data_IF_475172346119
#
_entry.id   IF_475172346119
#
_cell.length_a   1.000
_cell.length_b   1.000
_cell.length_c   1.000
_cell.angle_alpha   90.00
_cell.angle_beta   90.00
_cell.angle_gamma   90.00
#
_symmetry.space_group_name_H-M   'P 1'
#
loop_
_entity.id
_entity.type
_entity.pdbx_description
1 polymer ?
#
# COMPACT_ATOMS: atom_id res chain seq x y z
N UNK A 1 -7.71 33.34 6.66
CA UNK A 1 -6.65 32.82 5.67
C UNK A 1 -7.14 32.94 4.68
N UNK A 2 -6.83 33.93 3.72
CA UNK A 2 -7.52 33.86 2.50
C UNK A 2 -6.31 33.47 1.38
N UNK A 3 -6.28 32.51 0.68
CA UNK A 3 -5.21 32.19 -0.09
C UNK A 3 -5.77 32.62 -1.66
N UNK A 4 -5.10 33.73 -1.95
CA UNK A 4 -5.41 34.35 -3.52
C UNK A 4 -6.09 33.02 -4.89
N UNK A 5 -6.23 33.48 -5.66
CA UNK A 5 -6.86 33.26 -6.92
C UNK A 5 -5.88 32.15 -7.13
N UNK A 6 -6.10 31.03 -7.64
CA UNK A 6 -5.54 29.54 -8.27
C UNK A 6 -4.47 29.91 -9.34
N UNK A 7 -3.43 30.31 -8.91
CA UNK A 7 -2.41 30.70 -10.26
C UNK A 7 -1.84 29.86 -10.96
N UNK A 8 -2.32 28.43 -10.63
CA UNK A 8 -1.59 27.11 -11.89
C UNK A 8 -2.14 25.68 -11.18
N UNK A 9 -3.29 25.19 -11.76
CA UNK A 9 -4.01 23.94 -12.07
C UNK A 9 -2.73 22.71 -12.61
N UNK A 10 -2.38 22.15 -12.19
CA UNK A 10 -1.59 21.03 -12.29
C UNK A 10 -2.47 19.49 -13.15
N UNK A 11 -2.46 19.50 -13.91
CA UNK A 11 -3.39 18.01 -14.30
C UNK A 11 -2.32 16.63 -14.09
N UNK A 12 -2.87 15.73 -13.03
CA UNK A 12 -2.20 14.63 -12.46
C UNK A 12 -1.81 13.75 -13.79
N UNK A 13 -2.85 13.53 -14.45
CA UNK A 13 -2.32 12.61 -15.80
C UNK A 13 -1.59 13.09 -16.72
N UNK A 14 -1.57 14.46 -16.84
CA UNK A 14 -0.24 14.99 -17.64
C UNK A 14 1.08 14.64 -16.73
N UNK A 15 1.09 14.95 -15.36
CA UNK A 15 1.95 15.22 -14.85
C UNK A 15 2.72 13.34 -14.70
N UNK A 16 1.61 12.25 -14.51
CA UNK A 16 1.88 10.80 -14.75
C UNK A 16 2.42 10.80 -16.17
N UNK A 17 2.09 11.27 -17.24
CA UNK A 17 2.85 10.62 -18.35
C UNK A 17 4.31 11.25 -18.70
N UNK A 18 4.80 12.40 -17.97
CA UNK A 18 5.97 12.83 -17.61
C UNK A 18 6.82 12.05 -16.54
N UNK A 19 6.57 11.48 -15.74
CA UNK A 19 7.46 11.06 -14.90
C UNK A 19 8.54 9.60 -15.22
N UNK A 20 9.08 9.29 -15.10
CA UNK A 20 10.06 8.11 -15.95
C UNK A 20 10.17 6.67 -15.59
N UNK A 21 8.69 6.33 -14.96
CA UNK A 21 8.10 5.36 -14.54
C UNK A 21 7.24 5.11 -14.60
N UNK A 22 6.67 3.71 -14.97
CA UNK A 22 5.22 2.79 -14.97
C UNK A 22 4.71 3.25 -13.74
N UNK A 23 3.21 3.71 -13.88
CA UNK A 23 2.27 3.47 -12.62
C UNK A 23 1.27 2.23 -12.63
N UNK A 24 1.57 1.33 -12.07
CA UNK A 24 0.98 0.19 -12.14
C UNK A 24 -0.18 -0.30 -10.98
N UNK A 25 -1.42 -0.95 -11.09
CA UNK A 25 -2.37 -1.38 -9.98
C UNK A 25 -2.82 -2.51 -10.80
N UNK A 26 -2.14 -3.92 -9.45
CA UNK A 26 -2.99 -5.04 -9.51
C UNK A 26 -4.12 -4.93 -8.39
N UNK A 27 -4.83 -5.40 -8.81
CA UNK A 27 -6.42 -5.72 -8.11
C UNK A 27 -6.04 -7.32 -7.81
N UNK A 28 -6.56 -7.35 -6.54
CA UNK A 28 -6.28 -8.75 -5.82
C UNK A 28 -7.74 -9.11 -5.17
N UNK A 29 -8.34 -9.74 -6.08
CA UNK A 29 -9.77 -10.16 -5.45
C UNK A 29 -9.39 -11.34 -4.20
N UNK A 30 -10.11 -11.09 -3.58
CA UNK A 30 -10.48 -12.00 -2.09
C UNK A 30 -11.79 -12.61 -1.96
N UNK A 31 -11.60 -13.52 -1.07
CA UNK A 31 -13.24 -14.07 -1.21
C UNK A 31 -14.00 -13.71 0.29
N UNK A 32 -13.10 -12.99 0.62
CA UNK A 32 -13.57 -12.49 2.15
C UNK A 32 -15.15 -12.26 2.15
N UNK A 33 -15.99 -13.00 3.18
CA UNK A 33 -17.62 -12.74 2.73
C UNK A 33 -18.20 -12.09 4.55
N UNK A 34 -18.82 -11.18 4.72
CA UNK A 34 -19.30 -11.22 5.97
C UNK A 34 -20.87 -11.69 6.35
N UNK A 35 -21.26 -12.04 7.34
CA UNK A 35 -22.42 -12.68 8.01
C UNK A 35 -23.46 -11.54 7.71
N UNK A 36 -24.75 -11.72 7.60
CA UNK A 36 -25.97 -10.76 7.37
C UNK A 36 -25.82 -10.14 8.80
N UNK A 37 -25.12 -10.97 9.83
CA UNK A 37 -25.33 -9.64 11.44
C UNK A 37 -24.57 -8.69 11.10
N UNK A 38 -23.44 -8.86 10.85
CA UNK A 38 -21.97 -8.21 10.98
C UNK A 38 -22.50 -6.96 9.65
N UNK A 39 -23.19 -7.22 8.90
CA UNK A 39 -24.14 -5.99 7.81
C UNK A 39 -24.46 -5.12 8.08
N UNK A 40 -25.42 -6.00 9.18
CA UNK A 40 -26.41 -5.40 9.59
C UNK A 40 -26.26 -4.13 10.71
N UNK A 41 -24.77 -4.59 11.56
CA UNK A 41 -24.48 -4.14 12.48
C UNK A 41 -23.35 -3.16 11.89
N UNK A 42 -22.82 -2.77 10.94
CA UNK A 42 -22.61 -2.16 10.44
C UNK A 42 -21.46 -1.98 9.49
N UNK A 43 -20.76 -1.23 9.57
CA UNK A 43 -19.21 -0.94 8.70
C UNK A 43 -17.94 -1.25 10.04
N UNK A 44 -17.96 -1.40 10.94
CA UNK A 44 -17.29 -1.16 11.71
C UNK A 44 -17.06 -2.51 11.99
N UNK A 45 -18.35 -3.82 12.46
CA UNK A 45 -18.26 -5.00 12.25
C UNK A 45 -17.51 -5.52 11.02
N UNK A 46 -17.64 -4.94 9.70
CA UNK A 46 -17.41 -5.70 8.87
C UNK A 46 -15.54 -5.39 8.66
N UNK A 47 -15.28 -4.41 9.33
CA UNK A 47 -13.63 -3.87 9.74
C UNK A 47 -13.08 -5.17 10.25
N UNK A 48 -13.68 -5.22 11.62
CA UNK A 48 -13.40 -6.27 12.47
C UNK A 48 -13.39 -7.38 11.60
N UNK A 49 -14.36 -7.93 11.35
CA UNK A 49 -14.23 -9.44 10.62
C UNK A 49 -13.20 -9.56 9.14
N UNK A 50 -13.03 -8.23 8.69
CA UNK A 50 -12.22 -8.53 7.40
C UNK A 50 -10.46 -7.98 8.07
N UNK A 51 -9.99 -7.67 9.02
CA UNK A 51 -8.66 -8.31 9.51
C UNK A 51 -8.52 -9.70 10.07
N UNK A 52 -9.27 -10.31 10.53
CA UNK A 52 -9.47 -11.10 11.02
C UNK A 52 -9.58 -12.33 9.83
N UNK A 53 -9.75 -12.21 9.16
CA UNK A 53 -9.73 -13.10 7.89
C UNK A 53 -8.62 -13.74 6.98
N UNK A 54 -8.43 -14.71 7.60
CA UNK A 54 -6.81 -15.64 7.35
C UNK A 54 -6.64 -15.98 5.76
N UNK A 55 -7.72 -16.04 4.73
CA UNK A 55 -7.79 -16.13 3.39
C UNK A 55 -7.14 -15.15 2.95
N UNK A 56 -7.56 -14.16 3.53
CA UNK A 56 -6.92 -12.92 3.26
C UNK A 56 -5.94 -12.50 3.57
N UNK A 57 -5.42 -12.80 4.41
CA UNK A 57 -4.47 -12.28 5.27
C UNK A 57 -3.13 -13.32 5.06
N UNK A 58 -3.85 -14.36 4.40
CA UNK A 58 -2.47 -15.13 3.85
C UNK A 58 -1.95 -14.65 2.41
N UNK A 59 -3.10 -13.93 1.30
CA UNK A 59 -3.18 -13.33 0.17
C UNK A 59 -1.79 -12.54 0.28
N UNK A 60 -2.26 -11.34 0.86
CA UNK A 60 -1.65 -10.59 1.66
C UNK A 60 0.03 -10.64 2.05
N UNK A 61 0.32 -11.41 2.83
CA UNK A 61 1.16 -12.04 3.10
C UNK A 61 2.48 -12.61 1.83
N UNK A 62 1.78 -13.26 1.54
CA UNK A 62 2.32 -13.74 0.08
C UNK A 62 3.21 -12.92 -1.11
N UNK A 63 2.32 -12.16 -1.30
CA UNK A 63 1.99 -10.97 -2.15
C UNK A 63 3.30 -9.79 -1.24
N UNK A 64 3.44 -9.50 -0.20
CA UNK A 64 4.63 -8.56 0.54
C UNK A 64 5.81 -9.51 0.14
N UNK A 65 5.74 -10.83 0.71
CA UNK A 65 6.73 -11.66 0.71
C UNK A 65 7.33 -11.95 -0.78
N UNK A 66 6.82 -12.00 -1.83
CA UNK A 66 7.11 -11.92 -3.15
C UNK A 66 7.97 -10.38 -3.74
N UNK A 67 7.18 -9.47 -2.83
CA UNK A 67 7.50 -8.15 -3.31
C UNK A 67 8.89 -7.96 -2.71
N UNK A 68 9.40 -8.71 -1.62
CA UNK A 68 10.87 -8.59 -0.87
C UNK A 68 11.81 -9.41 -1.64
N UNK A 69 11.14 -10.34 -2.18
CA UNK A 69 11.88 -11.25 -2.79
C UNK A 69 12.55 -10.86 -4.34
N UNK A 70 11.68 -9.74 -4.81
CA UNK A 70 11.70 -9.04 -6.27
C UNK A 70 12.69 -7.53 -5.85
N UNK A 71 13.64 -7.54 -4.67
CA UNK A 71 13.89 -6.66 -4.46
C UNK A 71 13.70 -5.15 -4.48
N UNK A 72 11.92 -5.30 -3.83
CA UNK A 72 11.36 -4.07 -3.58
C UNK A 72 11.06 -3.32 -2.41
N UNK A 73 10.94 -2.02 -2.29
CA UNK A 73 10.62 -1.54 -1.00
C UNK A 73 9.27 -1.23 -1.01
N UNK A 74 8.79 -1.98 -0.46
CA UNK A 74 7.27 -2.30 0.09
C UNK A 74 6.94 -1.10 1.06
N UNK A 75 5.93 -0.34 1.25
CA UNK A 75 4.68 0.54 2.02
C UNK A 75 3.59 -0.92 2.38
N UNK A 76 3.11 -1.78 3.68
CA UNK A 76 2.44 -1.86 3.44
C UNK A 76 1.06 -0.98 4.63
N UNK A 77 -0.05 -0.82 4.11
CA UNK A 77 -0.94 0.27 4.39
C UNK A 77 -1.79 -0.46 5.00
N UNK A 78 -2.38 0.23 6.73
CA UNK A 78 -3.64 -0.14 7.18
C UNK A 78 -4.36 0.79 7.44
N UNK A 79 -5.31 0.22 8.48
CA UNK A 79 -5.84 1.44 9.37
C UNK A 79 -6.57 1.06 10.33
N UNK A 80 -6.08 -0.21 10.62
CA UNK A 80 -6.21 -0.41 11.86
C UNK A 80 -4.54 -1.41 12.56
N UNK A 81 -4.79 -0.58 14.22
CA UNK A 81 -3.64 -1.09 14.54
C UNK A 81 -2.91 -2.66 14.89
N UNK A 82 -4.41 -3.00 15.46
CA UNK A 82 -4.44 -4.80 15.75
C UNK A 82 -4.17 -5.11 14.45
N UNK A 83 -4.33 -4.85 12.98
CA UNK A 83 -4.03 -5.43 11.66
C UNK A 83 -2.35 -5.39 11.56
N UNK A 84 -2.04 -4.04 11.92
CA UNK A 84 -0.94 -3.35 11.46
C UNK A 84 0.51 -4.58 12.54
N UNK A 85 -0.33 -4.66 13.71
CA UNK A 85 0.77 -5.17 14.82
C UNK A 85 0.28 -7.11 14.48
N UNK A 86 -0.52 -7.32 13.81
CA UNK A 86 -0.56 -8.81 13.54
C UNK A 86 0.64 -9.21 11.93
N UNK A 87 0.69 -8.27 11.14
CA UNK A 87 1.53 -8.28 10.29
C UNK A 87 3.02 -8.14 10.59
N UNK A 88 3.35 -7.01 11.60
CA UNK A 88 4.81 -7.08 11.75
C UNK A 88 5.37 -8.35 12.49
N UNK A 89 4.31 -8.81 13.45
CA UNK A 89 4.51 -10.18 13.93
C UNK A 89 4.51 -11.29 12.90
N UNK A 90 3.63 -11.33 12.07
CA UNK A 90 3.80 -12.47 11.47
C UNK A 90 4.82 -12.17 10.66
N UNK A 91 5.32 -11.40 9.90
CA UNK A 91 6.61 -11.13 8.98
C UNK A 91 7.85 -10.73 9.64
N UNK A 92 7.77 -10.87 10.59
CA UNK A 92 8.91 -11.12 11.71
C UNK A 92 9.50 -11.92 11.33
N UNK A 93 10.99 -12.61 10.76
CA UNK A 93 11.71 -13.50 10.34
C UNK A 93 11.93 -13.26 8.55
N UNK A 94 10.73 -12.72 7.92
CA UNK A 94 10.74 -13.09 6.61
C UNK A 94 11.28 -11.68 6.00
N UNK A 95 12.38 -10.62 6.70
CA UNK A 95 12.44 -9.38 6.81
C UNK A 95 13.29 -8.83 7.72
N UNK A 96 14.18 -8.71 7.27
CA UNK A 96 16.02 -8.03 7.90
C UNK A 96 15.22 -6.98 8.49
N UNK A 97 14.59 -5.98 8.00
CA UNK A 97 14.20 -4.42 8.39
C UNK A 97 12.85 -4.19 8.30
N UNK A 98 11.84 -4.51 9.85
CA UNK A 98 10.20 -4.16 9.76
C UNK A 98 10.83 -3.10 10.10
N UNK A 99 9.91 -1.97 10.11
CA UNK A 99 9.48 -0.33 9.93
C UNK A 99 8.07 0.04 10.42
N UNK A 100 7.66 -0.21 11.99
CA UNK A 100 6.16 -0.42 11.73
C UNK A 100 6.15 1.29 12.15
N UNK A 101 5.05 2.01 12.03
CA UNK A 101 4.77 3.47 11.93
C UNK A 101 3.09 3.53 12.10
N UNK A 102 2.69 3.81 13.85
CA UNK A 102 1.60 3.75 14.03
C UNK A 102 1.18 5.36 14.43
N UNK A 103 -0.37 5.59 14.35
CA UNK A 103 -0.75 6.63 14.69
C UNK A 103 -0.81 7.13 16.22
N UNK A 104 -0.40 8.18 16.63
CA UNK A 104 -0.70 8.33 18.48
C UNK A 104 0.75 8.06 18.89
N UNK A 105 1.99 7.87 17.63
CA UNK A 105 3.25 7.33 18.48
C UNK A 105 3.80 9.35 18.87
N UNK A 106 4.96 9.12 20.17
CA UNK A 106 5.52 10.45 20.30
C UNK A 106 6.81 11.08 19.78
N UNK A 107 6.94 11.98 19.88
CA UNK A 107 8.28 12.96 19.07
C UNK A 107 9.64 12.09 18.97
N UNK A 108 9.63 11.63 19.62
CA UNK A 108 10.86 11.10 19.48
C UNK A 108 11.09 9.50 19.27
N UNK A 109 9.66 8.93 19.59
CA UNK A 109 9.69 7.49 18.74
C UNK A 109 9.82 7.56 17.36
N UNK A 110 9.06 8.85 16.77
CA UNK A 110 8.92 9.11 15.60
C UNK A 110 10.49 9.67 14.92
N UNK A 111 11.18 10.39 15.97
CA UNK A 111 12.49 10.55 15.30
C UNK A 111 13.41 9.19 15.29
N UNK A 112 13.59 8.39 16.48
CA UNK A 112 14.33 7.04 16.27
C UNK A 112 13.93 6.21 15.26
N UNK A 113 12.61 6.12 14.68
CA UNK A 113 12.14 5.42 13.58
C UNK A 113 13.01 5.70 12.39
N UNK A 114 12.93 6.94 11.97
CA UNK A 114 13.75 8.20 11.06
C UNK A 114 14.48 7.89 11.05
N UNK A 115 15.68 7.86 12.34
CA UNK A 115 17.21 7.21 12.33
C UNK A 115 17.16 5.90 11.55
N UNK A 116 16.34 5.39 11.98
CA UNK A 116 16.96 3.79 11.98
C UNK A 116 16.83 3.47 10.50
N UNK A 117 15.21 4.16 9.84
CA UNK A 117 14.97 4.06 8.55
C UNK A 117 16.29 4.71 7.29
N UNK A 118 16.80 5.80 8.17
CA UNK A 118 18.13 6.27 7.32
C UNK A 118 19.11 5.96 7.16
N UNK A 119 19.24 4.51 7.93
CA UNK A 119 20.42 3.92 8.34
C UNK A 119 20.69 2.34 7.14
N UNK A 120 19.13 2.69 7.26
CA UNK A 120 19.63 1.37 6.32
C UNK A 120 19.77 1.12 4.98
N UNK A 121 20.94 0.64 4.47
CA UNK A 121 21.39 1.20 2.84
C UNK A 121 20.56 1.12 2.24
N UNK A 122 20.70 0.85 0.89
CA UNK A 122 19.61 1.25 -0.29
C UNK A 122 19.52 -0.30 -0.81
N UNK A 123 20.52 -1.02 -0.90
CA UNK A 123 20.36 -2.35 -1.24
C UNK A 123 20.15 -3.52 0.02
N UNK A 124 19.73 -2.75 0.96
CA UNK A 124 19.35 -3.45 2.23
C UNK A 124 17.73 -3.70 1.88
N UNK A 125 17.50 -5.01 2.39
CA UNK A 125 16.06 -5.29 2.06
C UNK A 125 15.35 -4.70 3.26
N UNK A 126 13.74 -4.24 2.99
CA UNK A 126 13.24 -3.30 4.22
C UNK A 126 11.35 -3.43 3.71
N UNK A 127 11.21 -3.62 5.05
CA UNK A 127 9.61 -3.25 4.94
C UNK A 127 8.78 -1.93 6.09
N UNK A 128 7.70 -1.18 5.19
CA UNK A 128 7.31 -0.38 5.75
C UNK A 128 6.00 -0.66 6.33
N UNK A 129 5.42 -0.97 7.25
CA UNK A 129 4.04 -1.36 8.22
C UNK A 129 3.26 -0.02 8.33
N UNK A 130 2.64 0.46 7.73
CA UNK A 130 2.26 1.92 8.59
C UNK A 130 0.58 1.91 8.79
N UNK A 131 -0.25 2.72 9.45
CA UNK A 131 -1.46 3.47 9.62
C UNK A 131 -1.61 4.64 8.42
N UNK A 132 -2.71 4.46 8.37
CA UNK A 132 -2.94 5.79 6.87
C UNK A 132 -2.62 7.41 7.68
N UNK A 133 -3.29 7.61 8.47
CA UNK A 133 -2.86 8.75 9.69
C UNK A 133 -1.60 8.89 9.64
N UNK A 134 -0.26 7.86 9.40
CA UNK A 134 1.02 8.13 9.66
C UNK A 134 2.16 8.85 8.76
N UNK A 135 1.45 8.01 7.13
CA UNK A 135 1.73 8.53 5.72
C UNK A 135 1.47 10.04 5.53
N UNK A 136 0.73 10.67 6.12
CA UNK A 136 -0.15 11.96 5.56
C UNK A 136 0.59 13.01 6.55
N UNK A 137 1.89 12.94 7.85
CA UNK A 137 2.24 14.03 8.45
C UNK A 137 3.41 13.97 8.28
N UNK A 138 3.61 14.15 6.57
CA UNK A 138 5.12 14.21 6.22
C UNK A 138 6.23 12.78 6.29
N UNK A 139 5.36 11.73 5.82
CA UNK A 139 6.32 10.94 5.67
C UNK A 139 7.37 11.06 3.94
N UNK A 140 8.76 10.64 4.48
CA UNK A 140 9.15 10.73 3.30
C UNK A 140 10.13 9.89 3.00
N UNK A 141 9.66 9.39 1.85
CA UNK A 141 11.16 7.87 1.72
C UNK A 141 11.32 8.24 -0.09
N UNK A 142 11.81 8.18 -0.54
CA UNK A 142 12.35 8.11 -1.73
C UNK A 142 12.56 6.80 -2.71
N UNK A 143 12.83 5.92 -1.64
CA UNK A 143 13.23 4.44 -2.31
C UNK A 143 11.96 3.79 -2.56
N UNK A 144 10.84 4.06 -1.71
CA UNK A 144 9.44 3.21 -1.29
C UNK A 144 8.49 3.24 -3.05
N UNK A 145 8.69 1.90 -3.91
CA UNK A 145 8.13 1.95 -4.84
C UNK A 145 7.16 0.59 -5.34
N UNK A 146 6.03 0.44 -4.12
CA UNK A 146 5.35 -0.76 -3.94
C UNK A 146 4.70 -0.42 -2.77
N UNK A 147 3.26 -0.20 -2.92
CA UNK A 147 1.94 0.15 -2.22
C UNK A 147 1.06 -1.30 -2.54
N UNK A 148 0.97 -1.89 -0.11
CA UNK A 148 0.38 -2.90 -0.46
C UNK A 148 -1.10 -2.03 0.54
N UNK A 149 -2.39 -1.90 -0.47
CA UNK A 149 -3.45 -1.23 0.21
C UNK A 149 -4.37 -2.10 0.89
N UNK A 150 -4.16 -2.32 1.90
CA UNK A 150 -4.58 -3.70 2.71
C UNK A 150 -6.26 -3.60 3.68
N UNK A 151 -6.41 -1.87 3.73
CA UNK A 151 -7.37 -1.53 4.49
C UNK A 151 -8.61 -1.22 3.54
N UNK A 152 -9.46 -1.64 3.39
CA UNK A 152 -10.67 -0.88 2.30
C UNK A 152 -10.58 0.91 2.98
N UNK A 153 -10.31 1.68 1.55
CA UNK A 153 -10.73 2.90 1.88
C UNK A 153 -11.44 3.66 1.28
N UNK A 154 -12.50 4.59 0.83
CA UNK A 154 -13.11 5.63 0.23
C UNK A 154 -12.92 6.81 -0.51
N UNK A 155 -11.68 6.65 -0.99
CA UNK A 155 -11.16 8.60 -1.15
C UNK A 155 -10.00 8.37 -2.41
N UNK A 156 -10.14 9.63 -2.90
CA UNK A 156 -9.45 10.75 -3.63
C UNK A 156 -8.39 11.41 -3.65
N UNK A 157 -8.55 11.72 -2.50
CA UNK A 157 -7.83 12.71 -1.69
C UNK A 157 -6.42 12.10 -1.00
N UNK A 158 -6.88 11.28 -0.49
CA UNK A 158 -5.49 10.72 0.51
C UNK A 158 -4.99 9.36 -0.30
N UNK A 159 -5.58 9.08 -1.50
CA UNK A 159 -4.70 7.86 -2.52
C UNK A 159 -3.40 8.52 -3.15
N UNK A 160 -4.44 10.20 -3.64
CA UNK A 160 -3.28 10.90 -4.05
C UNK A 160 -1.76 11.66 -2.98
N UNK A 161 -2.57 11.56 -1.88
CA UNK A 161 -1.46 11.73 -0.88
C UNK A 161 -0.68 10.59 -0.92
N UNK A 162 -0.93 9.23 -0.56
CA UNK A 162 -0.24 8.23 -0.41
C UNK A 162 0.46 7.87 -1.82
N UNK A 163 -0.33 8.02 -3.21
CA UNK A 163 0.31 7.63 -4.27
C UNK A 163 1.40 8.87 -4.64
N UNK A 164 1.17 10.37 -4.42
CA UNK A 164 2.44 11.49 -4.29
C UNK A 164 3.91 11.01 -3.56
N UNK A 165 3.48 10.01 -2.25
CA UNK A 165 4.76 9.92 -1.15
C UNK A 165 5.53 8.78 -2.59
N UNK A 166 4.76 7.87 -2.87
CA UNK A 166 5.43 6.70 -3.72
C UNK A 166 6.08 6.82 -4.86
N UNK A 167 5.95 8.58 -5.87
CA UNK A 167 6.47 9.19 -6.92
C UNK A 167 6.92 9.47 -6.71
N UNK A 168 7.62 9.67 -5.62
CA UNK A 168 8.80 10.55 -5.25
C UNK A 168 10.32 9.95 -6.08
N UNK A 169 10.93 10.12 -7.26
CA UNK A 169 12.12 9.89 -8.06
C UNK A 169 13.11 9.09 -7.25
N UNK A 170 13.78 8.12 -7.43
CA UNK A 170 14.42 8.07 -6.95
C UNK A 170 15.81 7.20 -8.12
N UNK A 171 17.14 7.30 -7.72
CA UNK A 171 17.77 6.61 -9.10
C UNK A 171 16.97 5.29 -9.53
N UNK A 172 16.98 4.62 -8.55
CA UNK A 172 16.48 3.30 -8.92
C UNK A 172 15.36 2.65 -9.54
N UNK A 173 14.39 3.79 -9.46
CA UNK A 173 12.99 3.44 -9.22
C UNK A 173 12.16 3.86 -10.88
N UNK A 174 12.04 2.69 -11.66
CA UNK A 174 12.02 2.31 -13.03
C UNK A 174 9.86 2.16 -13.12
N UNK A 175 9.19 1.74 -11.76
CA UNK A 175 8.03 1.52 -11.20
C UNK A 175 7.30 1.39 -10.18
N UNK A 176 6.15 1.89 -10.51
CA UNK A 176 5.59 1.89 -9.08
C UNK A 176 4.04 1.33 -8.54
N UNK A 177 4.32 0.13 -7.58
CA UNK A 177 3.13 -0.68 -8.41
C UNK A 177 2.29 -0.56 -6.93
N UNK A 178 0.84 -0.66 -6.91
CA UNK A 178 -0.16 -0.97 -5.99
C UNK A 178 -0.90 -2.17 -6.39
N UNK A 179 -0.61 -2.67 -5.22
CA UNK A 179 -1.83 -3.59 -4.69
C UNK A 179 -3.11 -3.09 -3.44
N UNK A 180 -3.97 -3.32 -4.72
CA UNK A 180 -5.27 -2.84 -4.06
C UNK A 180 -6.34 -4.64 -4.08
N UNK A 181 -6.30 -5.01 -2.72
CA UNK A 181 -7.61 -6.23 -2.34
C UNK A 181 -8.58 -5.43 -2.13
N UNK A 182 -9.54 -6.29 -3.23
CA UNK A 182 -10.59 -6.34 -3.61
C UNK A 182 -11.76 -6.92 -3.07
N UNK A 183 -12.77 -7.04 -2.30
CA UNK A 183 -13.59 -7.35 -1.14
C UNK A 183 -14.65 -7.56 -2.08
N UNK A 184 -14.71 -8.32 -3.06
CA UNK A 184 -15.69 -8.03 -3.50
C UNK A 184 -17.17 -8.44 -3.61
N UNK A 185 -16.99 -9.53 -2.59
CA UNK A 185 -18.45 -10.21 -1.89
C UNK A 185 -19.48 -9.48 -0.70
N UNK A 186 -18.38 -8.20 -0.74
CA UNK A 186 -18.61 -7.01 0.53
C UNK A 186 -19.79 -6.02 -0.50
N UNK A 187 -21.02 -5.74 -0.65
CA UNK A 187 -21.02 -4.73 -1.68
C UNK A 187 -20.69 -3.52 -1.06
N UNK A 188 -20.65 -3.13 0.27
CA UNK A 188 -20.33 -1.73 0.50
C UNK A 188 -18.41 -1.51 0.62
N UNK A 189 -17.98 -2.54 0.21
CA UNK A 189 -16.58 -2.18 -0.01
C UNK A 189 -16.47 -2.14 -1.56
N UNK A 190 -16.76 -3.36 -2.46
CA UNK A 190 -17.30 -3.28 -3.33
C UNK A 190 -17.36 -1.71 -4.24
N UNK A 191 -18.17 -1.05 -3.75
CA UNK A 191 -18.09 0.50 -3.90
C UNK A 191 -17.35 1.15 -3.68
N UNK A 192 -16.44 1.10 -2.22
CA UNK A 192 -14.98 1.65 -2.21
C UNK A 192 -14.15 1.47 -3.29
N UNK A 193 -14.15 0.73 -3.30
CA UNK A 193 -12.82 -0.25 -4.61
C UNK A 193 -13.58 0.97 -6.50
N UNK A 194 -14.62 0.65 -6.09
CA UNK A 194 -15.20 1.70 -7.85
C UNK A 194 -14.54 3.20 -7.85
N UNK A 195 -14.81 3.35 -6.16
CA UNK A 195 -14.58 4.87 -6.13
C UNK A 195 -12.62 5.20 -6.18
N UNK A 196 -12.24 4.06 -6.09
CA UNK A 196 -10.67 4.01 -5.54
C UNK A 196 -10.19 4.24 -7.38
N UNK A 197 -10.66 3.39 -7.63
CA UNK A 197 -10.78 3.04 -9.52
C UNK A 197 -10.69 4.46 -10.37
N UNK A 198 -11.46 5.32 -9.46
CA UNK A 198 -11.70 6.43 -10.17
C UNK A 198 -10.54 7.05 -9.85
N UNK A 199 -9.99 7.53 -8.88
CA UNK A 199 -8.75 7.81 -8.42
C UNK A 199 -7.72 7.63 -8.73
N UNK A 200 -7.12 6.28 -9.12
CA UNK A 200 -6.22 5.20 -9.90
C UNK A 200 -6.08 6.05 -11.21
N UNK A 201 -7.11 6.06 -12.50
CA UNK A 201 -7.46 6.57 -13.96
C UNK A 201 -7.13 8.25 -13.49
N UNK A 202 -7.94 8.57 -12.59
CA UNK A 202 -7.30 10.58 -12.89
C UNK A 202 -5.95 10.71 -12.29
N UNK A 203 -5.28 9.69 -11.27
CA UNK A 203 -3.79 9.72 -11.60
C UNK A 203 -2.66 9.36 -12.38
N UNK A 204 -3.47 8.83 -13.76
CA UNK A 204 -2.47 7.69 -15.00
C UNK A 204 -2.08 6.55 -14.53
N UNK A 205 -2.70 5.39 -13.16
CA UNK A 205 -2.30 4.19 -13.04
C UNK A 205 -2.89 2.84 -14.26
N UNK A 206 -2.51 2.37 -14.87
CA UNK A 206 -2.60 1.29 -15.57
C UNK A 206 -2.91 0.21 -14.56
N UNK A 207 -4.42 -0.40 -14.78
CA UNK A 207 -4.84 -1.66 -14.20
C UNK A 207 -3.91 -3.01 -15.42
N UNK A 208 -3.28 -3.70 -14.13
CA UNK A 208 -2.87 -5.19 -15.06
C UNK A 208 -3.11 -6.20 -13.70
N UNK A 209 -3.10 -7.29 -14.60
CA UNK A 209 -3.25 -8.60 -14.23
C UNK A 209 -2.69 -8.77 -13.20
N UNK A 210 -2.46 -10.00 -12.04
CA UNK A 210 -1.64 -10.34 -11.44
C UNK A 210 -0.45 -11.52 -11.54
N UNK A 211 -1.35 -12.41 -12.41
CA UNK A 211 -1.18 -13.95 -12.88
C UNK A 211 0.30 -13.26 -13.94
N UNK A 212 0.83 -12.15 -14.29
CA UNK A 212 1.74 -11.46 -15.56
C UNK A 212 2.95 -11.49 -14.29
N UNK A 213 2.88 -11.36 -13.05
CA UNK A 213 3.89 -11.20 -11.96
C UNK A 213 4.57 -12.37 -11.53
N UNK A 214 3.65 -13.30 -10.90
CA UNK A 214 4.16 -14.56 -10.76
C UNK A 214 4.92 -15.32 -11.50
N UNK A 215 4.02 -15.15 -13.38
CA UNK A 215 5.09 -16.03 -14.18
C UNK A 215 6.33 -15.60 -14.20
N UNK A 216 6.71 -14.45 -13.88
CA UNK A 216 8.08 -13.88 -14.09
C UNK A 216 8.74 -13.93 -12.59
N UNK A 217 8.55 -13.91 -11.40
CA UNK A 217 8.41 -14.47 -10.23
C UNK A 217 9.18 -16.27 -10.22
N UNK A 218 8.54 -17.08 -10.50
CA UNK A 218 8.59 -18.39 -10.99
C UNK A 218 9.73 -18.55 -11.77
N UNK A 219 10.18 -17.84 -13.18
CA UNK A 219 11.48 -18.13 -13.67
C UNK A 219 12.69 -18.12 -13.12
N UNK A 220 12.84 -16.89 -12.58
CA UNK A 220 13.53 -16.80 -11.23
C UNK A 220 14.00 -17.84 -9.90
N UNK A 221 13.19 -18.59 -9.64
CA UNK A 221 12.99 -19.21 -8.95
C UNK A 221 13.51 -20.87 -9.38
N UNK A 222 13.28 -21.27 -10.85
CA UNK A 222 14.00 -21.89 -11.76
C UNK A 222 15.47 -22.10 -11.82
N UNK A 223 15.71 -20.81 -12.12
CA UNK A 223 17.56 -20.61 -12.26
C UNK A 223 18.61 -20.80 -11.13
N UNK A 224 18.05 -20.82 -9.81
CA UNK A 224 18.40 -20.87 -8.56
C UNK A 224 18.19 -21.94 -8.03
N UNK A 225 18.80 -23.38 -8.37
CA UNK A 225 18.98 -24.51 -7.69
C UNK A 225 20.23 -25.33 -8.71
#
# INVERSE_FOLDING_TARGET
>A
MQCGPIRFRVNPKKQAALRPFEHVIYPRYTNFVVTEDAQKKGIQEIYTALIKDESRNDLIFDDILMSLERGRSPLFLTERTEHLEYFADRLQGFSRNILVFRGGMGKKQRQDLRLQMASISDDEERLIIATGRFIGEGFDDARLDTLFLAFPISWRGTLQQYAGRIHRLHTNKKFVEVFDYVDINVPVLMRMYEKRMKGYSALGYQVKEYDEVRKHGLVLNRVLF
#
